data_IF_393981398066
#
_entry.id   IF_393981398066
#
_cell.length_a   1.000
_cell.length_b   1.000
_cell.length_c   1.000
_cell.angle_alpha   90.00
_cell.angle_beta   90.00
_cell.angle_gamma   90.00
#
_symmetry.space_group_name_H-M   'P 1'
#
loop_
_entity.id
_entity.type
_entity.pdbx_description
1 polymer ?
#
# COMPACT_ATOMS: atom_id res chain seq x y z
N UNK A 1 -5.70 -24.66 -20.24
CA UNK A 1 -6.27 -23.89 -19.73
C UNK A 1 -5.42 -22.61 -18.78
N UNK A 2 -5.39 -21.86 -19.42
CA UNK A 2 -4.26 -20.90 -18.48
C UNK A 2 -5.07 -20.35 -16.99
N UNK A 3 -4.29 -20.97 -16.20
CA UNK A 3 -4.62 -20.56 -15.22
C UNK A 3 -4.18 -18.93 -15.10
N UNK A 4 -5.08 -17.77 -14.68
CA UNK A 4 -4.35 -17.05 -14.84
C UNK A 4 -3.39 -16.37 -13.42
N UNK A 5 -3.45 -14.70 -13.55
CA UNK A 5 -2.06 -14.37 -12.11
C UNK A 5 -2.58 -14.97 -10.78
N UNK A 6 -1.64 -15.73 -10.06
CA UNK A 6 -2.03 -16.62 -8.72
C UNK A 6 -2.09 -15.49 -7.48
N UNK A 7 -1.20 -14.04 -8.08
CA UNK A 7 -0.80 -13.17 -7.28
C UNK A 7 -1.28 -11.72 -7.99
N UNK A 8 -1.83 -10.73 -7.18
CA UNK A 8 -1.81 -9.37 -7.66
C UNK A 8 -1.07 -8.71 -6.72
N UNK A 9 -0.04 -7.88 -7.04
CA UNK A 9 0.24 -6.26 -6.01
C UNK A 9 -0.33 -5.42 -6.63
N UNK A 10 0.00 -4.53 -5.46
CA UNK A 10 0.23 -2.85 -5.57
C UNK A 10 1.04 -2.42 -5.16
N UNK A 11 1.45 -1.36 -5.05
CA UNK A 11 2.66 -0.64 -4.37
C UNK A 11 3.44 0.10 -5.07
N UNK A 12 4.23 0.87 -4.77
CA UNK A 12 5.26 2.22 -5.14
C UNK A 12 6.64 1.79 -5.31
N UNK A 13 7.64 2.27 -6.41
CA UNK A 13 8.94 1.85 -5.78
C UNK A 13 9.43 3.38 -6.10
N UNK A 14 10.55 3.54 -5.37
CA UNK A 14 11.15 4.18 -5.22
C UNK A 14 12.90 3.95 -6.05
N UNK A 15 13.22 5.03 -7.31
CA UNK A 15 14.49 4.45 -7.82
C UNK A 15 15.29 5.26 -6.79
N UNK A 16 16.67 4.97 -5.92
CA UNK A 16 17.39 5.58 -5.50
C UNK A 16 19.22 5.18 -6.47
N UNK A 17 20.26 6.43 -5.95
CA UNK A 17 21.30 6.16 -6.49
C UNK A 17 21.92 4.76 -5.55
N UNK A 18 22.72 4.22 -6.50
CA UNK A 18 23.14 3.14 -5.78
C UNK A 18 23.91 3.25 -4.03
N UNK A 19 24.35 4.39 -4.45
CA UNK A 19 25.61 5.04 -3.40
C UNK A 19 25.02 6.22 -2.15
N UNK A 20 23.64 6.33 -2.65
CA UNK A 20 23.08 7.90 -2.17
C UNK A 20 21.96 7.54 -1.17
N UNK A 21 21.88 8.17 -0.11
CA UNK A 21 20.49 8.34 0.86
C UNK A 21 19.44 7.45 0.22
N UNK A 22 18.57 6.41 0.50
CA UNK A 22 17.12 6.23 -0.02
C UNK A 22 16.01 7.58 -0.20
N UNK A 23 15.46 7.78 -1.24
CA UNK A 23 14.36 9.01 -1.04
C UNK A 23 13.36 8.97 -0.72
N UNK A 24 12.56 10.05 -0.11
CA UNK A 24 11.10 9.88 0.27
C UNK A 24 10.68 9.15 -0.57
N UNK A 25 9.50 8.42 -0.25
CA UNK A 25 7.96 7.83 -0.66
C UNK A 25 7.01 9.05 -0.49
N UNK A 26 6.71 9.13 -1.77
CA UNK A 26 5.41 10.18 -1.51
C UNK A 26 5.52 11.45 -0.43
N UNK A 27 4.86 12.18 0.30
CA UNK A 27 4.87 13.03 0.79
C UNK A 27 6.24 13.13 2.04
N UNK A 28 6.82 11.74 2.09
CA UNK A 28 8.55 11.52 3.03
C UNK A 28 8.16 11.29 4.52
N UNK A 29 6.46 10.83 4.33
CA UNK A 29 6.10 10.67 6.13
C UNK A 29 5.63 8.85 5.94
N UNK A 30 6.26 8.45 7.27
CA UNK A 30 5.42 6.82 7.52
C UNK A 30 3.96 7.65 7.05
N UNK A 31 3.20 6.36 6.78
CA UNK A 31 1.69 6.30 6.85
C UNK A 31 1.15 5.86 8.43
N UNK A 32 0.42 6.77 9.07
CA UNK A 32 0.07 7.03 10.26
C UNK A 32 -1.56 6.25 10.52
N UNK A 33 -1.91 5.43 11.40
CA UNK A 33 -3.11 4.94 12.07
C UNK A 33 -3.71 6.27 13.64
N UNK A 34 -4.80 7.09 13.65
CA UNK A 34 -5.94 6.80 12.96
C UNK A 34 -5.33 7.52 11.57
N UNK A 35 -6.25 7.48 10.39
CA UNK A 35 -6.02 8.13 9.28
C UNK A 35 -5.54 9.70 9.26
N UNK A 36 -4.64 10.24 8.92
CA UNK A 36 -4.09 11.69 8.63
C UNK A 36 -4.50 11.72 7.09
N UNK A 37 -4.79 13.53 6.95
CA UNK A 37 -5.79 14.26 6.12
C UNK A 37 -4.18 14.39 5.51
N UNK A 38 -3.58 13.88 6.00
CA UNK A 38 -2.18 14.89 5.49
C UNK A 38 -1.29 13.84 4.37
N UNK A 39 -1.60 13.91 3.65
CA UNK A 39 -0.46 13.75 2.05
C UNK A 39 -0.30 12.63 1.51
N UNK A 40 -0.24 11.89 3.03
CA UNK A 40 0.40 9.98 2.19
C UNK A 40 -0.46 9.69 0.95
N UNK A 41 0.75 9.31 -0.24
CA UNK A 41 -0.29 8.18 -1.44
C UNK A 41 -1.46 6.84 -0.92
N UNK A 42 -2.50 7.43 -1.15
CA UNK A 42 -3.53 6.30 -0.81
C UNK A 42 -4.62 5.69 -1.74
N UNK A 43 -4.42 4.82 -2.12
CA UNK A 43 -4.84 3.69 -2.95
C UNK A 43 -6.37 3.33 -2.46
N UNK A 44 -7.51 3.38 -2.67
CA UNK A 44 -8.75 3.18 -2.41
C UNK A 44 -9.33 2.95 -2.78
N UNK A 45 -10.43 1.86 -2.55
CA UNK A 45 -11.60 0.78 -3.36
C UNK A 45 -11.01 -0.13 -3.82
N UNK A 46 -9.68 -0.77 -3.51
CA UNK A 46 -8.94 -1.85 -4.16
C UNK A 46 -9.64 -2.81 -4.33
N UNK A 47 -10.08 -3.21 -5.54
CA UNK A 47 -10.34 -4.50 -6.47
C UNK A 47 -9.73 -5.36 -6.98
N UNK A 48 -9.80 -6.54 -6.57
CA UNK A 48 -8.90 -7.94 -7.57
C UNK A 48 -10.02 -8.57 -8.60
N UNK A 49 -9.94 -8.80 -9.55
CA UNK A 49 -10.40 -9.37 -9.94
C UNK A 49 -10.05 -10.88 -10.68
N UNK A 50 -10.95 -11.76 -10.40
CA UNK A 50 -10.16 -13.38 -10.05
C UNK A 50 -10.70 -14.05 -11.11
N UNK A 51 -10.15 -15.42 -11.28
CA UNK A 51 -10.31 -15.99 -12.50
C UNK A 51 -11.58 -16.58 -13.18
N UNK A 52 -12.62 -15.92 -12.59
CA UNK A 52 -13.94 -15.99 -13.07
C UNK A 52 -14.99 -14.97 -13.33
N UNK A 53 -13.95 -13.55 -13.70
CA UNK A 53 -14.65 -12.39 -13.85
C UNK A 53 -15.13 -11.53 -13.03
N UNK A 54 -15.00 -12.21 -11.50
CA UNK A 54 -16.09 -11.59 -10.29
C UNK A 54 -14.70 -10.68 -9.73
N UNK A 55 -15.52 -9.28 -9.38
CA UNK A 55 -14.71 -8.13 -8.86
C UNK A 55 -15.13 -8.86 -7.10
N UNK A 56 -14.07 -8.80 -6.67
CA UNK A 56 -13.68 -9.05 -4.92
C UNK A 56 -12.79 -7.97 -4.40
N UNK A 57 -13.38 -6.69 -3.42
CA UNK A 57 -12.15 -6.57 -2.16
C UNK A 57 -11.03 -6.62 -2.15
N UNK A 58 -10.02 -6.70 -1.74
CA UNK A 58 -8.90 -7.12 -1.91
C UNK A 58 -8.49 -8.30 -0.38
N UNK A 59 -9.11 -7.73 0.75
CA UNK A 59 -8.92 -8.35 1.38
C UNK A 59 -10.41 -9.96 1.84
N UNK A 60 -10.51 -9.65 0.44
CA UNK A 60 -11.55 -11.21 0.23
C UNK A 60 -10.04 -12.21 0.02
N UNK A 61 -8.79 -11.78 -0.64
CA UNK A 61 -7.77 -12.91 -0.39
C UNK A 61 -6.85 -12.66 0.70
N UNK A 62 -5.93 -13.24 0.94
CA UNK A 62 -4.97 -12.95 1.83
C UNK A 62 -3.83 -12.03 1.25
N UNK A 63 -3.30 -10.99 2.51
CA UNK A 63 -2.85 -10.58 1.94
C UNK A 63 -1.02 -9.78 2.87
N UNK A 64 0.00 -10.07 2.03
CA UNK A 64 1.07 -10.04 2.42
C UNK A 64 1.54 -8.54 1.81
N UNK A 65 2.31 -7.79 3.26
CA UNK A 65 3.06 -6.72 3.18
C UNK A 65 4.59 -6.47 2.62
N UNK A 66 5.15 -6.49 1.70
CA UNK A 66 6.41 -6.36 1.29
C UNK A 66 6.92 -5.19 1.56
N UNK A 67 8.07 -4.64 2.06
CA UNK A 67 8.70 -3.86 2.47
C UNK A 67 9.97 -3.92 2.20
N UNK A 68 11.14 -3.35 1.17
CA UNK A 68 11.85 -3.58 1.24
C UNK A 68 13.10 -3.03 2.09
N UNK A 69 12.67 -2.23 3.04
CA UNK A 69 13.28 -1.78 4.28
C UNK A 69 12.24 -0.77 5.40
N UNK A 70 12.02 -1.22 6.47
CA UNK A 70 10.84 -0.82 7.37
C UNK A 70 11.33 0.30 7.66
N UNK A 71 12.92 0.38 8.16
CA UNK A 71 13.48 1.57 8.88
C UNK A 71 13.17 2.88 7.58
N UNK A 72 12.74 2.70 6.63
CA UNK A 72 12.71 3.63 5.68
C UNK A 72 11.30 4.08 4.96
N UNK A 73 10.53 2.65 4.71
CA UNK A 73 9.36 2.95 3.96
C UNK A 73 8.42 2.08 4.78
N UNK A 74 6.87 2.57 4.42
CA UNK A 74 5.74 1.80 5.17
C UNK A 74 4.57 1.71 4.74
N UNK A 75 3.56 0.53 4.77
CA UNK A 75 2.78 0.45 4.07
C UNK A 75 1.67 0.21 5.17
N UNK A 76 0.68 0.83 5.27
CA UNK A 76 -0.45 0.74 6.44
C UNK A 76 -1.47 -0.03 5.09
N UNK A 77 -2.44 -0.57 5.82
CA UNK A 77 -3.95 -1.34 5.35
C UNK A 77 -4.69 -1.08 6.16
N UNK A 78 -5.74 -0.30 5.27
CA UNK A 78 -7.38 -0.04 6.52
C UNK A 78 -8.49 -0.17 5.65
N UNK A 79 -9.11 -1.19 6.65
CA UNK A 79 -10.78 -1.34 6.30
C UNK A 79 -11.96 -0.33 6.84
N UNK A 80 -12.07 0.38 6.54
CA UNK A 80 -13.94 1.27 7.07
C UNK A 80 -14.57 0.63 7.38
N UNK A 81 -14.48 -0.04 8.69
CA UNK A 81 -15.71 -0.59 9.14
C UNK A 81 -16.17 0.80 10.22
N UNK A 82 -17.28 0.37 10.44
CA UNK A 82 -18.46 0.83 11.46
C UNK A 82 -17.57 1.41 12.84
N UNK A 83 -17.24 2.35 13.74
CA UNK A 83 -18.64 3.65 13.18
C UNK A 83 -17.87 4.58 12.20
N UNK A 84 -16.54 4.36 11.79
CA UNK A 84 -15.90 5.23 11.01
C UNK A 84 -15.84 5.24 9.42
N UNK A 85 -17.34 5.83 9.08
CA UNK A 85 -17.34 6.24 7.72
C UNK A 85 -16.77 6.54 7.10
N UNK A 86 -15.47 6.51 6.69
CA UNK A 86 -14.60 6.89 5.46
C UNK A 86 -14.87 6.29 4.33
N UNK A 87 -15.45 6.97 2.94
CA UNK A 87 -15.78 6.42 2.01
C UNK A 87 -14.50 5.94 1.00
N UNK A 88 -13.51 5.58 1.73
CA UNK A 88 -12.15 5.07 1.26
C UNK A 88 -12.33 3.50 0.86
N UNK A 89 -13.34 2.90 1.42
CA UNK A 89 -13.33 1.40 1.67
C UNK A 89 -12.10 0.40 2.17
N UNK A 90 -11.80 -0.17 1.22
CA UNK A 90 -10.59 -0.90 1.43
C UNK A 90 -9.47 -0.18 0.89
N UNK A 91 -8.35 0.12 1.48
CA UNK A 91 -7.71 0.98 1.41
C UNK A 91 -6.05 1.07 1.59
N UNK A 92 -5.08 1.17 0.97
CA UNK A 92 -3.70 1.01 1.45
C UNK A 92 -3.24 2.26 1.17
N UNK A 93 -2.25 2.71 1.80
CA UNK A 93 -1.31 4.12 2.54
C UNK A 93 0.23 3.48 1.78
N UNK A 94 0.84 4.60 1.46
CA UNK A 94 2.29 4.06 1.16
C UNK A 94 3.15 5.50 1.23
N UNK A 95 4.34 5.07 1.91
CA UNK A 95 5.17 6.59 2.53
C UNK A 95 6.59 5.88 2.78
N UNK A 96 7.52 7.14 3.31
CA UNK A 96 7.96 7.01 4.38
C UNK A 96 9.12 8.26 4.04
N UNK A 97 10.02 8.43 4.80
CA UNK A 97 11.20 9.48 4.81
C UNK A 97 12.33 9.22 4.13
N UNK A 98 12.49 8.24 3.84
CA UNK A 98 13.78 7.32 2.85
C UNK A 98 15.34 7.82 3.80
N UNK A 99 16.23 7.67 3.66
CA UNK A 99 17.48 7.94 4.28
C UNK A 99 18.51 6.85 4.17
N UNK A 100 19.63 6.97 4.98
CA UNK A 100 21.03 6.32 4.88
C UNK A 100 20.91 4.94 5.58
N UNK A 101 20.19 4.69 6.12
CA UNK A 101 20.26 2.90 6.50
C UNK A 101 18.35 2.75 6.13
N UNK A 102 19.22 2.12 4.62
CA UNK A 102 17.66 1.23 3.99
C UNK A 102 18.48 0.25 4.08
#
# INVERSE_FOLDING_TARGET
>A
MDNGGNIVGAGGVVHASPFGSSPAMGHGQFPKQPVPSDGSPTFSDVKVMNSKYESHRMDYFPIEKLLDSPQCYGIEIGINEPPHHDHRGFFFDVGGPGGNTC
#
